data_IF_819789754356
#
_entry.id   IF_819789754356
#
_cell.length_a   1.000
_cell.length_b   1.000
_cell.length_c   1.000
_cell.angle_alpha   90.00
_cell.angle_beta   90.00
_cell.angle_gamma   90.00
#
_symmetry.space_group_name_H-M   'P 1'
#
loop_
_entity.id
_entity.type
_entity.pdbx_description
1 polymer ?
#
# COMPACT_ATOMS: atom_id res chain seq x y z
N UNK A 1 -2.00 -13.11 -13.31
CA UNK A 1 -1.91 -12.23 -12.32
C UNK A 1 -0.54 -11.62 -11.79
N UNK A 2 -1.00 -10.29 -12.15
CA UNK A 2 0.60 -9.57 -11.77
C UNK A 2 0.33 -8.79 -10.38
N UNK A 3 2.07 -9.76 -9.57
CA UNK A 3 2.14 -9.78 -8.22
C UNK A 3 3.03 -8.92 -7.37
N UNK A 4 3.83 -7.98 -8.52
CA UNK A 4 4.76 -7.40 -7.85
C UNK A 4 4.51 -5.84 -8.58
N UNK A 5 3.93 -5.13 -8.18
CA UNK A 5 3.71 -3.74 -8.70
C UNK A 5 4.72 -2.69 -7.45
N UNK A 6 5.34 -1.42 -8.18
CA UNK A 6 5.46 -0.74 -7.64
C UNK A 6 4.40 0.42 -6.37
N UNK A 7 4.49 0.26 -5.42
CA UNK A 7 3.13 1.14 -5.08
C UNK A 7 3.35 2.60 -4.98
N UNK A 8 2.07 3.21 -5.26
CA UNK A 8 1.71 4.87 -6.05
C UNK A 8 2.02 4.78 -7.34
N UNK A 9 2.25 3.90 -8.17
CA UNK A 9 2.69 3.77 -9.53
C UNK A 9 1.21 3.84 -10.31
N UNK A 10 1.26 4.13 -11.45
CA UNK A 10 0.28 4.20 -12.11
C UNK A 10 0.64 3.21 -12.90
N UNK A 11 -0.77 2.31 -14.12
CA UNK A 11 0.08 0.68 -14.57
C UNK A 11 -1.04 0.96 -15.15
N UNK A 12 -0.47 0.71 -16.73
CA UNK A 12 -1.42 0.96 -17.93
C UNK A 12 -1.23 -0.72 -18.60
N UNK A 13 -2.37 -1.28 -18.68
CA UNK A 13 -2.14 -3.13 -19.62
C UNK A 13 -3.02 -2.48 -20.59
N UNK A 14 -2.39 -2.71 -21.56
CA UNK A 14 -3.08 -3.18 -23.15
C UNK A 14 -4.04 -4.81 -23.40
N UNK A 15 -4.64 -5.58 -24.03
CA UNK A 15 -4.46 -6.06 -24.39
C UNK A 15 -5.63 -6.35 -25.80
N UNK A 16 -5.00 -7.34 -26.27
CA UNK A 16 -5.55 -7.66 -28.16
C UNK A 16 -5.88 -9.04 -27.86
N UNK A 17 -6.89 -9.81 -29.15
CA UNK A 17 -6.94 -10.82 -29.52
C UNK A 17 -6.31 -11.01 -30.94
N UNK A 18 -5.40 -12.26 -30.96
CA UNK A 18 -5.32 -12.78 -32.13
C UNK A 18 -5.57 -14.25 -33.00
N UNK A 19 -6.17 -13.84 -34.37
CA UNK A 19 -6.80 -14.86 -34.63
C UNK A 19 -6.14 -15.89 -35.49
N UNK A 20 -6.43 -17.65 -35.69
CA UNK A 20 -5.69 -18.60 -36.56
C UNK A 20 -4.86 -17.67 -37.78
N UNK A 21 -5.22 -17.05 -38.30
CA UNK A 21 -5.17 -16.41 -39.54
C UNK A 21 -4.23 -14.84 -38.68
N UNK A 22 -3.72 -14.72 -37.90
CA UNK A 22 -3.06 -13.75 -37.07
C UNK A 22 -3.46 -12.31 -37.54
N UNK A 23 -4.95 -12.20 -37.64
CA UNK A 23 -5.73 -10.49 -37.60
C UNK A 23 -5.80 -10.47 -35.82
N UNK A 24 -5.27 -8.98 -35.64
CA UNK A 24 -5.52 -8.11 -34.67
C UNK A 24 -6.88 -8.06 -34.02
N UNK A 25 -7.47 -8.17 -33.38
CA UNK A 25 -8.82 -7.39 -32.70
C UNK A 25 -8.60 -5.69 -32.19
N UNK A 26 -9.02 -5.18 -32.00
CA UNK A 26 -8.88 -3.51 -31.43
C UNK A 26 -8.51 -3.81 -30.17
N UNK A 27 -7.67 -2.65 -30.00
CA UNK A 27 -6.62 -2.96 -28.47
C UNK A 27 -7.79 -2.25 -27.54
N UNK A 28 -7.92 -2.98 -25.89
CA UNK A 28 -8.36 -2.63 -25.26
C UNK A 28 -7.62 -2.53 -24.10
N UNK A 29 -7.52 -1.47 -23.44
CA UNK A 29 -6.68 -0.54 -22.23
C UNK A 29 -7.44 -0.50 -21.11
N UNK A 30 -6.67 -0.86 -20.10
CA UNK A 30 -6.79 -0.54 -18.65
C UNK A 30 -5.93 0.38 -17.84
N UNK A 31 -6.14 1.33 -17.28
CA UNK A 31 -5.12 2.31 -16.57
C UNK A 31 -5.81 2.27 -15.18
N UNK A 32 -4.97 1.97 -14.15
CA UNK A 32 -4.93 1.68 -12.36
C UNK A 32 -4.12 2.50 -11.70
N UNK A 33 -3.91 2.71 -10.35
CA UNK A 33 -3.53 3.67 -9.36
C UNK A 33 -2.87 2.00 -8.26
N UNK A 34 -1.91 1.69 -8.42
CA UNK A 34 -1.48 0.65 -7.30
C UNK A 34 -1.52 1.45 -5.73
N UNK A 35 -2.18 0.72 -4.40
CA UNK A 35 -2.63 1.30 -3.11
C UNK A 35 -1.46 1.81 -2.84
N UNK A 36 -1.17 2.84 -1.78
CA UNK A 36 -0.16 3.57 -1.31
C UNK A 36 0.37 2.61 -0.49
N UNK A 37 1.50 2.36 -0.34
CA UNK A 37 2.33 1.42 0.63
C UNK A 37 2.17 1.33 2.32
N UNK A 38 2.26 0.33 2.33
CA UNK A 38 2.05 -0.17 3.98
C UNK A 38 2.94 0.92 4.95
N UNK A 39 1.87 1.76 6.04
CA UNK A 39 2.49 2.25 7.24
C UNK A 39 2.25 1.94 8.43
N UNK A 40 3.36 1.79 9.06
CA UNK A 40 3.00 1.30 10.45
C UNK A 40 2.73 2.52 11.51
N UNK A 41 1.50 2.71 11.91
CA UNK A 41 1.29 3.88 12.75
C UNK A 41 1.98 4.19 13.52
N UNK A 42 1.63 3.14 14.59
CA UNK A 42 2.32 3.33 16.11
C UNK A 42 3.80 3.53 15.76
N UNK A 43 4.33 2.69 14.48
CA UNK A 43 6.21 3.15 14.58
C UNK A 43 6.32 4.29 14.14
N UNK A 44 5.05 5.17 13.25
CA UNK A 44 5.41 6.39 12.76
C UNK A 44 5.25 7.28 13.66
N UNK A 45 4.52 7.35 14.83
CA UNK A 45 4.41 7.95 16.34
C UNK A 45 5.51 7.79 16.86
N UNK A 46 5.86 6.46 17.37
CA UNK A 46 7.25 6.44 18.19
C UNK A 46 8.16 7.38 17.39
N UNK A 47 8.21 7.20 16.12
CA UNK A 47 9.61 8.10 15.58
C UNK A 47 9.05 9.58 15.47
N UNK A 48 8.27 9.96 15.41
CA UNK A 48 7.74 11.69 15.47
C UNK A 48 8.33 11.62 17.59
N UNK A 49 7.93 11.10 18.27
CA UNK A 49 7.86 11.37 19.58
C UNK A 49 9.86 11.41 19.94
N UNK A 50 10.38 10.43 19.21
CA UNK A 50 11.71 10.20 19.27
C UNK A 50 12.30 11.40 18.77
N UNK A 51 12.37 12.35 17.50
CA UNK A 51 12.26 13.12 16.70
C UNK A 51 12.69 14.49 17.66
N UNK A 52 11.54 14.55 18.29
CA UNK A 52 10.74 15.78 19.04
C UNK A 52 11.89 15.92 20.53
N UNK A 53 11.84 14.41 21.04
CA UNK A 53 12.91 14.43 21.96
C UNK A 53 14.54 14.84 21.23
N UNK A 54 14.94 14.34 20.44
CA UNK A 54 16.41 14.88 19.82
C UNK A 54 16.55 16.26 19.62
N UNK A 55 15.33 16.71 19.25
CA UNK A 55 15.47 18.43 18.51
C UNK A 55 15.65 18.35 19.66
N UNK A 56 15.02 19.17 21.20
CA UNK A 56 14.69 19.09 22.46
C UNK A 56 15.92 19.57 23.23
N UNK A 57 17.05 18.44 22.95
CA UNK A 57 18.09 17.19 23.55
C UNK A 57 19.59 18.31 23.99
N UNK A 58 19.12 20.00 22.92
CA UNK A 58 20.48 20.55 22.95
C UNK A 58 21.50 20.25 22.35
N UNK A 59 21.07 19.84 21.05
CA UNK A 59 21.36 18.63 19.92
C UNK A 59 22.96 18.79 20.06
N UNK A 60 23.23 17.38 20.25
CA UNK A 60 24.91 17.03 20.24
C UNK A 60 25.28 16.69 18.54
N UNK A 61 25.84 16.79 18.29
CA UNK A 61 26.03 16.66 16.77
C UNK A 61 25.59 15.06 16.35
N UNK A 62 26.44 13.96 17.25
CA UNK A 62 25.34 13.07 17.49
C UNK A 62 23.64 12.82 17.41
N UNK A 63 23.04 13.58 17.97
CA UNK A 63 21.71 13.49 17.61
C UNK A 63 21.45 14.22 16.63
N UNK A 64 22.18 15.05 15.79
CA UNK A 64 21.64 15.41 14.54
C UNK A 64 22.04 14.59 13.92
N UNK A 65 23.10 13.68 13.77
CA UNK A 65 23.05 12.68 13.26
C UNK A 65 22.00 11.48 13.10
N UNK A 66 21.52 10.94 14.35
CA UNK A 66 20.96 10.53 14.79
C UNK A 66 19.20 10.36 14.11
N UNK A 67 19.36 11.67 14.60
CA UNK A 67 17.49 12.06 13.89
C UNK A 67 17.90 12.15 12.57
N UNK A 68 18.42 12.85 11.97
CA UNK A 68 18.54 12.80 10.22
C UNK A 68 18.77 11.31 9.98
N UNK A 69 19.42 10.65 10.19
CA UNK A 69 19.21 9.17 9.78
C UNK A 69 18.07 8.01 9.96
N UNK A 70 17.28 8.17 11.57
CA UNK A 70 16.28 7.70 11.63
C UNK A 70 15.10 8.81 10.36
N UNK A 71 14.93 9.56 9.83
CA UNK A 71 14.18 9.96 9.19
C UNK A 71 14.26 9.55 7.33
N UNK A 72 16.15 9.57 7.40
CA UNK A 72 16.59 9.00 5.91
C UNK A 72 16.49 7.66 5.41
N UNK A 73 15.90 6.39 6.69
CA UNK A 73 15.82 5.03 6.68
C UNK A 73 15.14 4.91 6.68
N UNK A 74 13.42 5.09 6.97
CA UNK A 74 11.98 5.01 6.67
C UNK A 74 11.58 5.37 5.36
N UNK A 75 10.55 4.52 4.81
CA UNK A 75 9.79 4.91 3.32
C UNK A 75 9.54 6.16 3.26
N UNK A 76 9.66 7.22 2.24
CA UNK A 76 8.78 7.97 2.35
C UNK A 76 7.61 8.48 2.71
N UNK A 77 6.63 7.52 2.48
CA UNK A 77 5.82 7.21 2.96
C UNK A 77 4.93 7.48 4.76
N UNK A 78 6.22 6.52 4.85
CA UNK A 78 6.64 6.24 6.99
C UNK A 78 7.03 7.66 6.85
N UNK A 79 7.82 8.27 6.58
CA UNK A 79 8.29 9.70 7.03
C UNK A 79 7.45 11.22 6.41
N UNK A 80 6.03 11.05 5.86
CA UNK A 80 4.89 11.74 5.69
C UNK A 80 4.35 11.21 7.03
N UNK A 81 3.94 10.12 7.26
CA UNK A 81 3.17 9.78 8.21
C UNK A 81 3.70 10.35 9.69
N UNK A 82 5.28 10.07 10.22
CA UNK A 82 5.75 10.33 11.32
C UNK A 82 5.72 12.49 11.42
N UNK A 83 5.89 12.83 10.22
CA UNK A 83 5.12 14.52 10.06
C UNK A 83 3.65 14.96 10.52
N UNK A 84 3.17 14.14 9.97
CA UNK A 84 1.95 14.27 10.45
C UNK A 84 1.61 13.72 11.92
N UNK A 85 2.10 13.20 12.22
CA UNK A 85 1.80 12.60 13.82
C UNK A 85 2.65 13.86 15.06
N UNK A 86 4.45 14.58 14.07
CA UNK A 86 4.76 15.23 14.69
C UNK A 86 3.85 16.69 14.81
N UNK A 87 3.35 16.73 13.95
CA UNK A 87 2.69 18.13 14.10
C UNK A 87 1.63 18.24 14.64
N UNK A 88 0.60 16.71 14.41
CA UNK A 88 -0.33 17.58 15.32
C UNK A 88 -0.19 16.99 17.35
N UNK A 89 1.12 16.73 17.22
CA UNK A 89 1.29 16.93 18.84
C UNK A 89 2.44 17.85 19.43
N UNK A 90 3.57 18.53 18.13
CA UNK A 90 4.30 19.32 18.57
C UNK A 90 4.41 20.63 17.63
N UNK A 91 3.57 20.48 16.78
CA UNK A 91 3.37 22.15 16.23
C UNK A 91 3.37 23.51 17.31
N UNK A 92 2.37 23.52 17.80
CA UNK A 92 2.67 24.78 19.01
C UNK A 92 4.13 24.95 19.58
N UNK A 93 5.09 24.06 19.30
CA UNK A 93 6.73 24.53 19.48
C UNK A 93 7.70 24.72 18.17
N UNK A 94 6.76 24.57 17.13
CA UNK A 94 7.28 24.63 16.19
C UNK A 94 6.77 23.69 15.49
N UNK A 95 6.95 23.83 13.20
CA UNK A 95 6.05 22.59 13.10
C UNK A 95 7.74 21.84 12.40
N UNK A 96 7.06 20.64 11.89
CA UNK A 96 8.17 19.72 11.56
C UNK A 96 9.35 19.87 10.60
N UNK A 97 8.71 21.05 9.67
CA UNK A 97 9.53 21.86 8.65
C UNK A 97 10.81 22.78 9.25
N UNK A 98 10.13 23.48 9.59
CA UNK A 98 11.05 24.68 10.30
C UNK A 98 11.63 24.43 11.65
N UNK A 99 11.37 23.12 12.47
CA UNK A 99 12.11 22.84 13.56
C UNK A 99 13.28 21.54 12.75
N UNK A 100 13.21 20.81 11.48
CA UNK A 100 14.32 20.26 10.96
C UNK A 100 15.13 21.02 10.36
N UNK A 101 14.86 22.30 10.19
CA UNK A 101 15.71 23.32 9.25
C UNK A 101 16.31 23.81 10.52
N UNK A 102 16.15 24.04 11.53
CA UNK A 102 16.44 24.85 12.54
C UNK A 102 17.90 23.97 13.31
N UNK A 103 17.43 22.26 13.55
CA UNK A 103 18.01 21.56 14.12
C UNK A 103 19.06 21.09 13.41
N UNK A 104 18.73 20.57 12.12
CA UNK A 104 19.82 19.60 11.03
C UNK A 104 20.24 20.62 9.84
N UNK A 105 19.64 22.05 9.83
CA UNK A 105 20.37 23.33 9.01
C UNK A 105 19.70 23.36 7.67
N UNK A 106 19.41 23.65 6.66
CA UNK A 106 19.16 24.09 5.61
C UNK A 106 18.88 22.83 4.08
N UNK A 107 20.51 21.81 4.45
CA UNK A 107 20.54 21.10 3.78
C UNK A 107 20.07 19.78 3.89
N UNK A 108 20.19 19.48 5.27
CA UNK A 108 19.46 18.45 5.30
C UNK A 108 18.32 18.39 5.54
N UNK A 109 17.10 19.30 6.23
CA UNK A 109 16.18 19.40 6.15
C UNK A 109 15.37 19.68 4.66
N UNK A 110 16.26 20.05 3.37
CA UNK A 110 15.69 19.89 2.09
C UNK A 110 15.82 18.78 1.47
N UNK A 111 16.03 17.82 1.53
CA UNK A 111 16.30 16.55 1.71
C UNK A 111 15.57 15.72 2.13
N UNK A 112 14.78 15.90 3.33
CA UNK A 112 13.73 15.36 4.44
C UNK A 112 12.74 15.64 3.17
N UNK A 113 12.47 17.06 2.90
CA UNK A 113 11.56 17.69 2.37
C UNK A 113 11.39 17.14 0.98
N UNK A 114 12.34 16.54 0.15
CA UNK A 114 12.21 16.24 -1.35
C UNK A 114 11.95 14.40 -0.71
N UNK A 115 11.55 14.10 -0.12
CA UNK A 115 11.04 12.60 -0.15
C UNK A 115 9.38 12.75 0.54
N UNK A 116 9.12 13.91 0.94
CA UNK A 116 7.73 13.96 1.15
C UNK A 116 7.07 14.33 0.23
N UNK A 117 7.33 15.23 -0.98
CA UNK A 117 7.10 15.12 -2.64
C UNK A 117 7.07 13.74 -3.28
N UNK A 118 8.25 12.85 -2.52
CA UNK A 118 7.22 11.58 -3.73
C UNK A 118 6.52 11.11 -3.13
N UNK A 119 5.27 11.33 -2.04
CA UNK A 119 4.24 10.62 -1.76
C UNK A 119 3.11 11.33 -2.88
N UNK A 120 2.61 10.55 -3.75
CA UNK A 120 1.50 10.92 -4.46
C UNK A 120 0.44 11.71 -3.64
N UNK A 121 -0.47 12.77 -4.33
CA UNK A 121 -1.09 13.79 -3.75
C UNK A 121 -2.65 12.26 -3.33
N UNK A 122 -2.98 11.19 -3.88
CA UNK A 122 -4.25 10.69 -3.48
C UNK A 122 -3.53 10.17 -1.92
N UNK A 123 -2.03 9.69 -2.25
CA UNK A 123 -1.87 9.00 -0.64
C UNK A 123 -1.38 9.82 0.23
N UNK A 124 -1.17 11.22 0.13
CA UNK A 124 -1.20 12.11 0.88
C UNK A 124 -2.24 13.04 1.49
N UNK A 125 -3.35 12.70 0.94
CA UNK A 125 -4.49 12.74 1.50
C UNK A 125 -5.15 11.38 2.54
N UNK A 126 -4.66 9.93 1.55
CA UNK A 126 -5.04 9.17 2.59
C UNK A 126 -3.93 9.28 4.35
N UNK A 127 -2.51 9.72 3.98
CA UNK A 127 -2.24 9.04 5.18
C UNK A 127 -2.34 10.75 6.47
N UNK A 128 -3.10 10.98 5.76
CA UNK A 128 -3.64 12.17 7.04
C UNK A 128 -4.70 11.98 7.88
N UNK A 129 -5.22 10.54 7.38
CA UNK A 129 -6.09 9.95 8.48
C UNK A 129 -5.84 9.92 9.39
N UNK A 130 -7.07 9.48 10.96
CA UNK A 130 -6.67 10.14 11.80
C UNK A 130 -5.81 8.52 12.70
N UNK A 131 -5.99 7.42 11.95
CA UNK A 131 -5.48 6.60 12.30
C UNK A 131 -5.12 5.63 11.12
N UNK A 132 -4.26 4.52 10.85
CA UNK A 132 -3.83 3.70 9.82
C UNK A 132 -3.81 2.44 10.61
N UNK A 133 -4.55 1.43 10.06
CA UNK A 133 -4.37 0.00 10.36
C UNK A 133 -4.09 -0.78 9.56
N UNK A 134 -3.00 -2.02 9.55
CA UNK A 134 -2.51 -2.97 7.95
C UNK A 134 -3.88 -3.85 8.27
N UNK A 135 -4.53 -4.41 7.17
CA UNK A 135 -5.09 -5.77 7.04
C UNK A 135 -4.55 -6.68 6.41
N UNK A 136 -4.58 -7.96 6.61
CA UNK A 136 -4.34 -8.97 5.72
C UNK A 136 -5.79 -9.47 5.03
N UNK A 137 -5.20 -9.59 3.57
CA UNK A 137 -6.80 -9.73 2.99
C UNK A 137 -6.14 -11.01 2.00
N UNK A 138 -6.74 -12.38 2.39
CA UNK A 138 -6.44 -13.58 1.21
C UNK A 138 -7.19 -13.81 0.37
N UNK A 139 -6.79 -14.07 -1.07
CA UNK A 139 -7.64 -14.05 -2.00
C UNK A 139 -7.27 -15.34 -3.03
N UNK A 140 -8.80 -16.62 -3.27
CA UNK A 140 -8.47 -17.26 -4.43
C UNK A 140 -7.92 -16.66 -5.69
N UNK A 141 -6.63 -17.25 -6.47
CA UNK A 141 -7.11 -17.37 -7.87
C UNK A 141 -6.41 -18.65 -8.48
N UNK A 142 -7.11 -18.60 -9.55
CA UNK A 142 -6.55 -19.84 -10.79
C UNK A 142 -4.89 -19.33 -11.34
N UNK A 143 -4.39 -20.89 -11.05
CA UNK A 143 -2.94 -21.17 -11.67
C UNK A 143 -2.86 -22.10 -12.42
N UNK A 144 -2.85 -21.40 -14.12
CA UNK A 144 -3.03 -22.80 -15.18
C UNK A 144 -1.73 -22.91 -15.76
N UNK A 145 -1.20 -23.96 -16.13
CA UNK A 145 -0.20 -24.11 -17.16
C UNK A 145 -0.21 -25.39 -18.12
N UNK A 146 0.03 -24.82 -19.16
CA UNK A 146 -0.32 -25.98 -20.69
C UNK A 146 0.24 -27.38 -20.17
N UNK A 147 -0.29 -28.06 -20.55
CA UNK A 147 0.34 -29.88 -20.72
C UNK A 147 0.76 -29.80 -21.68
N UNK A 148 0.64 -29.59 -22.98
CA UNK A 148 1.42 -29.97 -23.65
C UNK A 148 2.96 -28.98 -24.53
N UNK A 149 3.53 -29.41 -24.51
CA UNK A 149 5.00 -29.22 -25.21
C UNK A 149 4.63 -28.57 -26.98
N UNK A 150 4.56 -27.64 -27.30
CA UNK A 150 4.31 -27.39 -28.60
C UNK A 150 5.34 -27.95 -29.86
N UNK A 151 5.27 -28.35 -30.38
CA UNK A 151 6.30 -29.18 -31.51
C UNK A 151 7.10 -27.91 -32.38
N UNK A 152 8.15 -27.61 -32.49
CA UNK A 152 8.48 -26.38 -33.00
C UNK A 152 8.58 -26.92 -34.27
N UNK A 153 7.40 -25.79 -35.16
CA UNK A 153 8.08 -25.68 -37.02
C UNK A 153 6.52 -25.51 -37.59
N UNK A 154 5.45 -25.39 -36.70
CA UNK A 154 4.12 -24.88 -37.69
C UNK A 154 3.30 -23.58 -37.53
N UNK A 155 3.30 -23.06 -38.73
CA UNK A 155 3.36 -21.47 -38.65
C UNK A 155 1.68 -21.09 -38.18
N UNK A 156 1.17 -21.99 -38.32
CA UNK A 156 -0.27 -21.69 -38.20
C UNK A 156 -0.84 -21.83 -35.99
N UNK A 157 -1.38 -20.55 -35.84
CA UNK A 157 -1.58 -20.49 -34.83
C UNK A 157 -2.70 -21.49 -34.68
N UNK A 158 -2.41 -22.32 -33.38
CA UNK A 158 -3.27 -23.10 -32.98
C UNK A 158 -4.38 -22.88 -32.06
N UNK A 159 -5.84 -23.12 -31.88
CA UNK A 159 -7.00 -23.01 -31.36
C UNK A 159 -6.14 -22.81 -30.09
N UNK A 160 -6.52 -21.63 -29.33
CA UNK A 160 -6.19 -21.61 -28.15
C UNK A 160 -7.08 -22.16 -27.04
N UNK A 161 -8.52 -22.41 -27.17
CA UNK A 161 -9.56 -22.92 -26.72
C UNK A 161 -9.12 -24.36 -26.13
N UNK A 162 -8.22 -24.95 -27.60
CA UNK A 162 -8.17 -26.25 -27.41
C UNK A 162 -6.99 -26.81 -26.62
N UNK A 163 -6.53 -25.88 -26.40
CA UNK A 163 -5.27 -26.71 -25.17
C UNK A 163 -5.75 -26.57 -24.17
N UNK A 164 -4.93 -27.90 -23.94
CA UNK A 164 -4.95 -28.68 -22.65
C UNK A 164 -4.37 -28.21 -21.61
N UNK A 165 -4.70 -27.38 -20.71
CA UNK A 165 -4.59 -26.85 -18.80
C UNK A 165 -4.84 -27.50 -18.04
N UNK A 166 -3.71 -27.72 -17.08
CA UNK A 166 -4.22 -28.02 -15.73
C UNK A 166 -4.30 -26.74 -15.02
N UNK A 167 -5.15 -26.56 -14.17
CA UNK A 167 -5.49 -25.49 -13.53
C UNK A 167 -5.46 -25.89 -12.03
N UNK A 168 -4.62 -25.06 -11.08
CA UNK A 168 -4.89 -25.32 -9.64
C UNK A 168 -5.27 -23.68 -8.88
N UNK A 169 -6.18 -23.93 -8.09
CA UNK A 169 -6.54 -23.01 -7.06
C UNK A 169 -5.33 -22.38 -6.06
N UNK A 170 -4.69 -20.72 -6.21
CA UNK A 170 -4.27 -21.17 -5.20
C UNK A 170 -4.26 -19.75 -4.82
N UNK A 171 -4.15 -19.63 -3.06
CA UNK A 171 -4.20 -18.18 -2.93
C UNK A 171 -3.17 -17.38 -2.36
N UNK A 172 -3.23 -15.86 -2.48
CA UNK A 172 -2.36 -14.48 -2.31
C UNK A 172 -2.86 -13.99 -1.04
N UNK A 173 -2.19 -13.94 0.03
CA UNK A 173 -2.30 -12.82 0.60
C UNK A 173 -1.82 -11.33 0.15
N UNK A 174 -2.65 -10.32 0.21
CA UNK A 174 -2.45 -8.93 0.02
C UNK A 174 -2.43 -8.34 1.44
N UNK A 175 -1.19 -7.63 1.70
CA UNK A 175 -1.06 -6.55 2.75
C UNK A 175 -2.18 -5.16 2.27
N UNK A 176 -3.05 -4.28 3.25
CA UNK A 176 -3.50 -2.94 2.81
C UNK A 176 -3.93 -2.33 4.02
N UNK A 177 -3.36 -1.11 3.37
CA UNK A 177 -3.67 -0.10 4.74
C UNK A 177 -5.46 0.07 5.01
N UNK A 178 -6.23 -0.33 5.73
CA UNK A 178 -7.38 0.61 6.52
C UNK A 178 -6.61 1.76 7.02
N UNK A 179 -7.98 3.11 6.33
CA UNK A 179 -8.00 4.64 6.52
C UNK A 179 -8.72 4.78 7.42
N UNK A 180 -8.55 5.35 8.50
CA UNK A 180 -10.32 5.31 9.34
C UNK A 180 -10.15 7.31 9.93
N UNK A 181 -11.44 7.56 10.43
CA UNK A 181 -11.33 9.10 10.93
C UNK A 181 -11.68 9.23 12.68
N UNK A 182 -12.02 7.86 13.42
CA UNK A 182 -12.01 7.42 14.84
C UNK A 182 -11.84 6.42 15.03
N UNK A 183 -10.53 6.05 16.42
CA UNK A 183 -10.58 4.77 16.72
C UNK A 183 -11.37 4.00 17.10
N UNK A 184 -13.19 5.01 17.00
CA UNK A 184 -14.50 3.89 18.04
C UNK A 184 -14.93 3.29 16.89
N UNK A 185 -15.31 3.48 15.03
CA UNK A 185 -16.07 2.85 14.68
C UNK A 185 -15.72 0.85 14.42
N UNK A 186 -14.37 0.87 14.34
CA UNK A 186 -14.14 -0.25 14.46
C UNK A 186 -15.21 -1.87 15.58
N UNK A 187 -15.35 -1.04 16.53
CA UNK A 187 -16.28 -2.26 17.29
C UNK A 187 -17.91 -1.84 17.07
N UNK A 188 -18.04 -1.72 16.12
CA UNK A 188 -19.68 -1.36 15.45
C UNK A 188 -19.63 -2.30 14.37
N UNK A 189 -18.53 -2.61 13.39
CA UNK A 189 -17.92 -3.70 11.94
C UNK A 189 -18.10 -4.87 12.52
N UNK A 190 -17.62 -4.83 13.70
CA UNK A 190 -17.23 -6.59 14.29
C UNK A 190 -18.24 -6.83 14.99
N UNK A 191 -19.48 -6.11 15.51
CA UNK A 191 -20.42 -6.33 16.04
C UNK A 191 -21.73 -6.86 14.95
N UNK A 192 -21.57 -5.61 13.72
CA UNK A 192 -22.40 -5.95 12.36
C UNK A 192 -22.05 -7.78 11.89
N UNK A 193 -21.06 -7.72 11.58
CA UNK A 193 -20.13 -9.03 10.84
C UNK A 193 -20.64 -10.21 11.87
N UNK A 194 -21.03 -10.20 13.15
CA UNK A 194 -21.32 -10.95 14.18
C UNK A 194 -22.58 -11.11 14.55
N UNK A 195 -23.18 -10.11 13.91
CA UNK A 195 -24.80 -9.75 14.26
C UNK A 195 -25.50 -10.62 12.91
N UNK A 196 -24.80 -10.84 11.93
CA UNK A 196 -24.94 -11.19 10.81
C UNK A 196 -24.86 -13.00 10.35
N UNK A 197 -23.93 -13.22 11.39
CA UNK A 197 -23.67 -14.46 11.24
C UNK A 197 -24.78 -15.39 12.09
N UNK A 198 -25.04 -14.69 13.65
CA UNK A 198 -26.20 -15.43 13.95
C UNK A 198 -27.53 -15.56 13.97
N UNK A 199 -27.59 -14.33 12.23
CA UNK A 199 -29.43 -14.84 11.76
C UNK A 199 -29.53 -15.67 11.20
N UNK A 200 -28.28 -16.64 10.57
CA UNK A 200 -27.97 -17.61 9.48
C UNK A 200 -28.61 -19.26 10.12
N UNK A 201 -28.72 -19.21 11.92
CA UNK A 201 -28.78 -20.73 12.56
C UNK A 201 -29.64 -20.81 13.26
N UNK A 202 -30.84 -20.27 12.70
CA UNK A 202 -32.25 -20.98 13.33
C UNK A 202 -32.54 -21.87 12.62
N UNK A 203 -32.90 -23.15 13.24
CA UNK A 203 -33.52 -24.83 12.26
C UNK A 203 -34.77 -24.44 12.22
N UNK A 204 -34.50 -24.60 10.70
CA UNK A 204 -36.70 -25.48 10.03
C UNK A 204 -37.02 -26.45 11.04
N UNK A 205 -37.66 -25.87 11.93
CA UNK A 205 -38.92 -27.30 12.57
C UNK A 205 -39.93 -26.38 12.01
N UNK A 206 -40.80 -27.61 11.02
CA UNK A 206 -41.65 -27.82 10.46
C UNK A 206 -42.49 -28.34 11.71
N UNK A 207 -44.32 -27.62 11.56
CA UNK A 207 -45.18 -28.89 11.70
C UNK A 207 -45.83 -29.81 10.67
#
# INVERSE_FOLDING_TARGET
MFASFRSQAAAGFTLYAVDTRGRHSELSTVTLRTACPLVDDSKAEEIADKIYNLYNGYTSGKEQQTAYNTLMEVSASMLFRVQHHYNSHYEKFGDFVWRSEDELGPRKAHLILRRLEKVSSHCSTLLRSAYIQSRTETMPYLFCRSEEVRPPGMVWYSILKDTKVTCEEKMVSMLRNTYGESKGRQKASLLQSKSLLAQELVPLASP
#
